data_IF_313927784167
#
_entry.id   IF_313927784167
#
_cell.length_a   1.000
_cell.length_b   1.000
_cell.length_c   1.000
_cell.angle_alpha   90.00
_cell.angle_beta   90.00
_cell.angle_gamma   90.00
#
_symmetry.space_group_name_H-M   'P 1'
#
loop_
_entity.id
_entity.type
_entity.pdbx_description
1 polymer ?
#
# COMPACT_ATOMS: atom_id res chain seq x y z
N UNK A 1 4.53 22.83 9.97
CA UNK A 1 5.73 21.30 9.95
C UNK A 1 5.59 20.80 9.00
N UNK A 2 7.43 21.25 8.32
CA UNK A 2 7.55 20.85 6.82
C UNK A 2 8.02 19.57 6.12
N UNK A 3 6.99 19.68 4.86
CA UNK A 3 6.15 18.27 4.43
C UNK A 3 7.95 17.69 3.71
N UNK A 4 9.22 18.77 4.04
CA UNK A 4 10.37 18.53 3.60
C UNK A 4 11.34 17.80 5.05
N UNK A 5 10.90 17.20 6.09
CA UNK A 5 11.59 16.83 7.02
C UNK A 5 11.77 15.59 6.65
N UNK A 6 10.66 15.05 6.07
CA UNK A 6 10.02 13.46 6.81
C UNK A 6 10.80 12.59 5.32
N UNK A 7 10.71 13.07 4.19
CA UNK A 7 11.70 12.55 2.93
C UNK A 7 13.31 11.80 3.32
N UNK A 8 13.67 12.22 4.33
CA UNK A 8 14.86 11.87 4.99
C UNK A 8 14.58 10.58 5.32
N UNK A 9 13.99 9.65 5.55
CA UNK A 9 13.48 8.19 5.99
C UNK A 9 13.84 7.66 4.35
N UNK A 10 14.56 6.60 4.67
CA UNK A 10 14.54 5.66 3.38
C UNK A 10 13.51 5.14 2.84
N UNK A 11 13.73 5.10 1.54
CA UNK A 11 12.74 4.63 0.86
C UNK A 11 12.06 3.02 1.17
N UNK A 12 13.39 2.13 1.54
CA UNK A 12 13.24 0.99 1.97
C UNK A 12 12.33 1.29 3.48
N UNK A 13 12.31 2.11 4.09
CA UNK A 13 11.28 2.13 5.29
C UNK A 13 9.69 2.42 4.83
N UNK A 14 9.61 2.40 3.91
CA UNK A 14 7.81 2.90 3.66
C UNK A 14 7.20 1.20 3.32
N UNK A 15 8.46 0.69 2.39
CA UNK A 15 7.55 -0.63 2.61
C UNK A 15 7.36 -1.44 3.31
N UNK A 16 8.56 -1.00 4.34
CA UNK A 16 8.20 -2.04 5.48
C UNK A 16 7.23 -1.56 6.71
N UNK A 17 7.01 -0.06 6.87
CA UNK A 17 5.88 0.25 7.61
C UNK A 17 4.67 0.08 7.11
N UNK A 18 4.52 0.29 5.68
CA UNK A 18 3.08 -0.64 4.78
C UNK A 18 2.87 -1.80 5.40
N UNK A 19 4.23 -2.59 5.41
CA UNK A 19 3.79 -4.08 5.20
C UNK A 19 3.92 -4.62 7.04
N UNK A 20 4.11 -3.69 7.82
CA UNK A 20 3.60 -4.00 9.21
C UNK A 20 2.94 -3.43 9.58
N UNK A 21 2.10 -2.47 9.08
CA UNK A 21 0.72 -2.08 9.28
C UNK A 21 -0.30 -3.24 8.74
N UNK A 22 -0.26 -3.68 7.84
CA UNK A 22 -0.86 -4.82 7.06
C UNK A 22 -0.97 -6.15 7.56
N UNK A 23 0.32 -6.25 8.25
CA UNK A 23 -0.06 -7.85 9.33
C UNK A 23 -0.22 -7.25 10.31
N UNK A 24 -0.05 -6.19 11.32
CA UNK A 24 -0.89 -5.88 12.36
C UNK A 24 -2.89 -5.68 12.11
N UNK A 25 -3.35 -5.29 11.43
CA UNK A 25 -4.64 -5.34 10.78
C UNK A 25 -5.01 -6.93 10.13
N UNK A 26 -3.73 -7.99 10.00
CA UNK A 26 -4.37 -9.28 9.42
C UNK A 26 -4.22 -10.48 10.92
N UNK A 27 -3.94 -9.97 12.19
CA UNK A 27 -4.20 -10.37 13.41
C UNK A 27 -5.47 -9.91 14.17
N UNK A 28 -6.62 -10.15 13.95
CA UNK A 28 -7.51 -10.23 14.57
C UNK A 28 -6.87 -11.95 15.50
N UNK A 29 -6.38 -11.60 16.55
CA UNK A 29 -5.96 -12.47 17.91
C UNK A 29 -6.98 -13.00 18.23
N UNK A 30 -7.32 -13.93 18.53
CA UNK A 30 -9.00 -14.60 19.18
C UNK A 30 -8.22 -14.53 20.73
N UNK A 31 -7.96 -13.35 21.54
CA UNK A 31 -7.85 -13.60 22.95
C UNK A 31 -8.62 -12.58 23.62
N UNK A 32 -9.67 -12.87 24.18
CA UNK A 32 -9.98 -12.39 25.57
C UNK A 32 -11.34 -11.27 25.66
N UNK A 33 -12.03 -11.25 26.40
CA UNK A 33 -13.33 -10.56 26.55
C UNK A 33 -12.54 -9.31 27.01
N UNK A 34 -12.92 -8.15 26.97
CA UNK A 34 -13.17 -6.71 27.76
C UNK A 34 -13.44 -5.72 26.53
N UNK A 35 -14.99 -5.59 26.93
CA UNK A 35 -15.54 -4.67 26.93
C UNK A 35 -15.46 -2.87 27.26
N UNK A 36 -14.66 -2.21 25.68
CA UNK A 36 -14.25 -1.08 26.10
C UNK A 36 -14.18 -0.45 24.14
N UNK A 37 -15.45 0.26 23.77
CA UNK A 37 -14.88 1.05 22.40
C UNK A 37 -14.30 0.72 21.40
N UNK A 38 -13.84 0.09 19.93
CA UNK A 38 -12.99 -0.41 18.80
C UNK A 38 -12.81 0.46 18.24
N UNK A 39 -13.93 1.78 18.20
CA UNK A 39 -13.94 3.11 17.14
C UNK A 39 -13.07 4.07 16.62
N UNK A 40 -12.05 4.16 17.34
CA UNK A 40 -10.51 5.13 17.06
C UNK A 40 -9.51 4.70 16.57
N UNK A 41 -9.33 3.24 16.38
CA UNK A 41 -8.26 2.48 15.87
C UNK A 41 -7.95 2.30 14.37
N UNK A 42 -9.24 1.62 13.60
CA UNK A 42 -9.47 0.98 12.40
C UNK A 42 -9.34 2.68 11.66
N UNK A 43 -10.21 3.58 12.13
CA UNK A 43 -10.12 4.75 11.35
C UNK A 43 -8.28 5.60 11.19
N UNK A 44 -7.55 5.36 12.20
CA UNK A 44 -6.60 5.55 12.26
C UNK A 44 -5.42 5.17 11.80
N UNK A 45 -5.80 3.46 11.94
CA UNK A 45 -5.15 2.67 10.91
C UNK A 45 -5.34 3.12 9.35
N UNK A 46 -6.26 3.59 8.46
CA UNK A 46 -7.09 3.62 7.47
C UNK A 46 -6.17 5.04 6.81
N UNK A 47 -5.83 5.73 7.97
CA UNK A 47 -5.60 6.92 7.58
C UNK A 47 -3.96 6.72 8.13
N UNK A 48 -3.53 6.11 7.40
CA UNK A 48 -2.02 5.65 8.29
C UNK A 48 -1.64 4.89 6.32
N UNK A 49 -2.61 3.69 6.18
CA UNK A 49 -2.30 3.39 4.82
C UNK A 49 -2.42 4.18 3.52
N UNK A 50 -3.38 5.48 4.09
CA UNK A 50 -3.79 6.22 2.75
C UNK A 50 -2.49 7.21 3.22
N UNK A 51 -1.95 7.37 3.44
CA UNK A 51 -0.75 8.58 3.62
C UNK A 51 0.42 7.54 3.32
N UNK A 52 1.03 6.43 3.55
CA UNK A 52 1.59 5.21 2.76
C UNK A 52 1.73 5.36 1.39
N UNK A 53 0.21 4.77 0.81
CA UNK A 53 -0.17 4.61 -0.69
C UNK A 53 0.08 6.05 -1.01
N UNK A 54 -0.52 7.19 -0.67
CA UNK A 54 0.12 8.19 -1.68
C UNK A 54 1.24 8.89 -1.36
N UNK A 55 2.60 8.52 -0.89
CA UNK A 55 3.62 8.74 -0.54
C UNK A 55 4.21 7.45 -1.40
N UNK A 56 3.91 6.48 -1.36
CA UNK A 56 4.30 5.44 -2.71
C UNK A 56 3.92 5.77 -4.36
N UNK A 57 3.18 6.76 -4.17
CA UNK A 57 2.41 7.04 -5.72
C UNK A 57 3.60 8.11 -6.22
N UNK A 58 3.99 9.03 -5.04
CA UNK A 58 4.99 10.11 -5.51
C UNK A 58 6.61 9.31 -6.00
N UNK A 59 6.52 8.52 -5.29
CA UNK A 59 7.95 7.47 -5.68
C UNK A 59 7.77 7.73 -7.14
N UNK A 60 6.64 6.96 -7.58
CA UNK A 60 6.51 6.28 -8.96
C UNK A 60 6.14 7.35 -10.00
N UNK A 61 5.70 8.09 -9.47
CA UNK A 61 5.09 9.52 -10.38
C UNK A 61 5.72 10.35 -10.04
N UNK A 62 6.27 10.60 -9.25
CA UNK A 62 7.31 12.25 -8.84
C UNK A 62 6.01 12.94 -8.43
N UNK A 63 6.69 14.35 -8.12
CA UNK A 63 6.03 15.65 -7.43
C UNK A 63 6.53 16.74 -8.52
N UNK A 64 6.51 17.61 -8.58
CA UNK A 64 7.10 19.24 -9.10
C UNK A 64 8.62 19.42 -8.73
N UNK A 65 8.58 19.08 -7.21
CA UNK A 65 9.81 19.37 -6.30
C UNK A 65 10.74 18.06 -6.38
N UNK A 66 10.49 16.67 -6.73
CA UNK A 66 10.96 15.42 -6.40
C UNK A 66 10.78 14.88 -8.15
N UNK A 67 11.61 15.05 -9.01
CA UNK A 67 11.62 14.19 -10.57
C UNK A 67 11.71 12.48 -10.31
N UNK A 68 10.89 11.77 -11.04
CA UNK A 68 11.51 10.39 -10.40
C UNK A 68 12.60 9.90 -10.85
N UNK A 69 12.58 9.33 -9.83
CA UNK A 69 14.48 8.65 -9.98
C UNK A 69 14.12 7.12 -10.37
N UNK A 70 14.55 6.70 -11.33
CA UNK A 70 14.54 4.94 -11.18
C UNK A 70 14.95 4.14 -10.86
N UNK A 71 15.76 4.41 -9.83
CA UNK A 71 16.53 3.74 -8.70
C UNK A 71 15.64 3.14 -7.89
N UNK A 72 15.47 4.74 -7.31
CA UNK A 72 14.03 4.67 -6.21
C UNK A 72 12.93 3.55 -6.38
N UNK A 73 12.73 3.52 -7.78
CA UNK A 73 11.02 2.92 -7.82
C UNK A 73 11.59 1.68 -8.28
N UNK A 74 12.61 0.75 -8.61
CA UNK A 74 13.17 -0.33 -8.36
C UNK A 74 13.28 -0.90 -7.15
N UNK A 75 13.72 -0.24 -6.76
CA UNK A 75 14.35 -0.51 -5.04
C UNK A 75 12.64 -0.51 -3.82
N UNK A 76 11.48 0.13 -4.41
CA UNK A 76 10.22 -0.14 -3.77
C UNK A 76 9.65 -1.15 -4.74
N UNK A 77 9.87 -1.48 -5.62
CA UNK A 77 8.95 -2.61 -6.61
C UNK A 77 9.42 -4.10 -5.85
N UNK A 78 11.16 -4.26 -5.77
CA UNK A 78 11.42 -5.24 -5.11
C UNK A 78 10.92 -5.17 -4.04
N UNK A 79 11.02 -4.73 -3.06
CA UNK A 79 10.49 -4.23 -1.58
C UNK A 79 9.02 -4.94 -1.82
N UNK A 80 7.96 -4.22 -2.18
CA UNK A 80 6.65 -4.27 -2.46
C UNK A 80 6.43 -5.96 -3.06
N UNK A 81 7.21 -6.52 -3.82
CA UNK A 81 7.01 -7.61 -4.42
C UNK A 81 8.07 -9.20 -3.05
N UNK A 82 8.65 -8.84 -2.43
CA UNK A 82 9.27 -9.86 -0.50
C UNK A 82 8.00 -9.65 0.18
N UNK A 83 7.11 -8.48 0.05
CA UNK A 83 6.61 -8.12 1.07
C UNK A 83 5.24 -8.67 1.16
N UNK A 84 4.73 -9.11 -0.42
CA UNK A 84 3.35 -9.37 -0.88
C UNK A 84 2.51 -8.11 -0.80
N UNK A 85 2.76 -7.02 0.05
CA UNK A 85 1.83 -5.97 -0.08
C UNK A 85 0.84 -5.75 -1.04
N UNK A 86 1.19 -5.69 -2.23
CA UNK A 86 0.14 -5.28 -3.26
C UNK A 86 -1.32 -6.56 -2.92
N UNK A 87 -0.61 -7.67 -2.95
CA UNK A 87 -1.74 -8.21 -2.54
C UNK A 87 -2.82 -8.82 -1.72
N UNK A 88 -2.24 -8.12 -0.84
CA UNK A 88 -2.85 -7.05 0.43
C UNK A 88 -3.70 -6.15 0.01
N UNK A 89 -3.04 -5.03 -0.07
CA UNK A 89 -3.74 -3.54 -0.74
C UNK A 89 -4.74 -3.84 -1.52
N UNK A 90 -5.33 -4.87 -2.42
CA UNK A 90 -6.31 -4.84 -2.98
C UNK A 90 -7.68 -6.19 -2.37
N UNK A 91 -7.40 -6.47 -1.41
CA UNK A 91 -8.24 -7.12 -0.66
C UNK A 91 -9.98 -6.44 -0.91
N UNK A 92 -11.02 -7.03 -1.08
CA UNK A 92 -12.10 -6.25 -0.61
C UNK A 92 -12.91 -5.48 0.44
N UNK A 93 -12.02 -6.14 1.20
CA UNK A 93 -12.50 -5.61 2.78
C UNK A 93 -11.56 -4.36 2.99
N UNK A 94 -10.19 -3.91 2.76
CA UNK A 94 -9.60 -3.13 2.72
C UNK A 94 -9.94 -1.87 1.80
N UNK A 95 -9.91 -2.33 0.74
CA UNK A 95 -10.26 -1.30 -0.23
C UNK A 95 -11.77 -0.58 0.05
N UNK A 96 -12.59 -1.19 0.68
CA UNK A 96 -14.02 -0.67 1.09
C UNK A 96 -14.04 0.26 2.01
N UNK A 97 -13.09 -0.08 2.90
CA UNK A 97 -12.78 1.16 4.16
C UNK A 97 -11.61 1.92 4.04
N UNK A 98 -10.77 2.09 2.34
CA UNK A 98 -9.94 3.23 1.88
C UNK A 98 -10.94 4.32 1.44
N UNK A 99 -10.58 5.21 1.65
CA UNK A 99 -11.08 6.76 0.81
C UNK A 99 -11.11 5.87 -0.68
N UNK A 100 -11.97 6.92 -1.85
CA UNK A 100 -11.97 6.77 -3.09
C UNK A 100 -10.37 7.29 -3.56
N UNK A 101 -10.09 8.34 -3.20
CA UNK A 101 -8.73 9.00 -3.74
C UNK A 101 -7.42 7.77 -3.52
N UNK A 102 -7.49 6.76 -2.22
CA UNK A 102 -6.39 6.35 -1.91
C UNK A 102 -6.49 4.86 -2.47
N UNK A 103 -7.69 4.27 -3.09
CA UNK A 103 -7.96 3.73 -4.13
C UNK A 103 -7.58 3.80 -5.47
N UNK A 104 -7.71 4.99 -6.53
CA UNK A 104 -7.30 5.60 -7.47
C UNK A 104 -5.66 5.23 -7.14
N UNK A 105 -4.82 5.58 -5.76
CA UNK A 105 -3.85 5.73 -5.62
C UNK A 105 -3.14 4.09 -5.59
N UNK A 106 -3.92 3.61 -5.58
CA UNK A 106 -3.27 1.94 -5.25
C UNK A 106 -3.39 1.35 -6.71
N UNK A 107 -4.30 1.69 -7.72
CA UNK A 107 -4.68 1.02 -9.17
C UNK A 107 -2.93 1.75 -10.00
N UNK A 108 -2.80 3.24 -9.36
CA UNK A 108 -1.79 3.93 -10.05
C UNK A 108 -0.78 3.08 -9.82
N UNK A 109 -0.41 2.54 -8.33
CA UNK A 109 0.92 2.09 -7.79
C UNK A 109 1.01 0.41 -9.06
N UNK A 110 -0.32 -0.76 -8.87
CA UNK A 110 0.00 -1.44 -9.66
C UNK A 110 0.46 -1.07 -11.06
N UNK A 111 -0.33 -0.29 -12.25
CA UNK A 111 0.12 0.36 -13.18
C UNK A 111 1.52 0.78 -13.14
N UNK A 112 1.99 1.54 -12.02
CA UNK A 112 3.11 1.74 -12.59
C UNK A 112 4.67 0.61 -12.30
N UNK A 113 4.01 -0.55 -11.67
CA UNK A 113 4.22 -1.81 -11.57
C UNK A 113 4.32 -2.66 -12.91
N UNK A 114 3.80 -2.25 -13.25
CA UNK A 114 3.50 -2.80 -14.44
C UNK A 114 3.80 -2.56 -16.06
N UNK A 115 4.18 -1.44 -15.94
CA UNK A 115 4.73 -0.41 -17.13
C UNK A 115 5.74 -0.44 -16.65
N UNK A 116 6.68 -0.42 -15.75
CA UNK A 116 7.83 -0.22 -15.63
C UNK A 116 9.02 -1.29 -15.91
N UNK A 117 7.62 -3.09 -16.24
CA UNK A 117 8.62 -4.48 -16.00
C UNK A 117 8.97 -4.43 -14.94
N UNK A 118 8.45 -3.26 -13.70
CA UNK A 118 8.91 -4.01 -12.56
C UNK A 118 8.05 -4.88 -11.77
N UNK A 119 8.66 -5.99 -10.91
CA UNK A 119 7.90 -6.66 -9.95
C UNK A 119 6.96 -7.65 -10.56
N UNK A 120 7.39 -8.12 -11.36
CA UNK A 120 6.97 -8.83 -12.79
C UNK A 120 5.92 -10.55 -11.74
N UNK A 121 6.43 -10.84 -10.69
CA UNK A 121 6.14 -11.49 -9.79
C UNK A 121 5.02 -11.11 -9.18
N UNK A 122 4.59 -9.51 -8.80
CA UNK A 122 3.15 -9.34 -8.74
C UNK A 122 2.75 -9.52 -9.38
N UNK A 123 2.54 -8.65 -10.81
CA UNK A 123 2.06 -8.88 -12.01
C UNK A 123 1.40 -9.68 -12.62
N UNK A 124 2.37 -10.99 -12.29
CA UNK A 124 1.59 -12.02 -13.22
C UNK A 124 1.16 -13.31 -11.66
N UNK A 125 1.06 -12.18 -10.53
CA UNK A 125 0.18 -13.36 -9.91
C UNK A 125 -1.08 -13.68 -9.89
N UNK A 126 -1.08 -15.15 -10.12
CA UNK A 126 -2.57 -15.16 -10.23
C UNK A 126 -3.41 -15.49 -9.19
N UNK A 127 -3.27 -15.36 -8.46
CA UNK A 127 -4.39 -15.31 -7.26
C UNK A 127 -4.52 -13.49 -7.10
N UNK A 128 -3.79 -12.63 -7.22
CA UNK A 128 -3.57 -11.28 -7.52
C UNK A 128 -4.53 -10.81 -8.19
N UNK A 129 -4.89 -11.20 -9.37
CA UNK A 129 -5.04 -11.42 -11.03
C UNK A 129 -6.52 -11.91 -10.73
N UNK A 130 -6.81 -13.07 -10.16
CA UNK A 130 -8.09 -13.54 -9.91
C UNK A 130 -8.79 -12.80 -9.19
N UNK A 131 -8.43 -11.97 -7.95
CA UNK A 131 -9.20 -11.29 -7.05
C UNK A 131 -9.50 -10.01 -7.89
N UNK A 132 -8.82 -9.68 -8.41
CA UNK A 132 -9.10 -7.90 -9.27
C UNK A 132 -10.09 -8.52 -10.56
N UNK A 133 -10.22 -9.56 -10.75
CA UNK A 133 -11.42 -10.03 -11.67
C UNK A 133 -12.65 -10.08 -11.09
N UNK A 134 -12.73 -10.74 -9.85
CA UNK A 134 -13.62 -10.58 -9.09
C UNK A 134 -14.59 -9.79 -8.28
N UNK A 135 -13.92 -8.46 -8.27
CA UNK A 135 -13.90 -6.99 -7.89
C UNK A 135 -15.04 -6.72 -9.06
N UNK A 136 -15.39 -6.96 -10.37
CA UNK A 136 -15.81 -6.85 -11.09
C UNK A 136 -17.15 -7.55 -11.54
N UNK A 137 -17.08 -8.64 -10.68
CA UNK A 137 -18.65 -9.21 -10.32
C UNK A 137 -19.11 -8.85 -8.64
N UNK A 138 -18.72 -8.04 -8.21
CA UNK A 138 -19.40 -7.67 -6.62
C UNK A 138 -19.93 -6.64 -6.62
#
# INVERSE_FOLDING_TARGET
>A
MSVFQFWKHDVTSLCASLHELLNDVATPDESDGSDDEDEPQTDVINGRVERLVAKLRHVFYGTLDRPVKEEDCKQVAEMLSRSHVMARLVTPSLLSQLSFETRKSVAALFRALVRRDQASSIVCDVALMTRLTQGYTA
#
